data_IF_653850687081
#
_entry.id   IF_653850687081
#
_cell.length_a   1.000
_cell.length_b   1.000
_cell.length_c   1.000
_cell.angle_alpha   90.00
_cell.angle_beta   90.00
_cell.angle_gamma   90.00
#
_symmetry.space_group_name_H-M   'P 1'
#
loop_
_entity.id
_entity.type
_entity.pdbx_description
1 polymer ?
#
# COMPACT_ATOMS: atom_id res chain seq x y z
N UNK A 1 -8.02 15.01 -22.69
CA UNK A 1 -8.31 13.78 -23.10
C UNK A 1 -8.21 12.95 -21.73
N UNK A 2 -9.66 12.39 -21.48
CA UNK A 2 -9.55 11.40 -20.21
C UNK A 2 -9.17 9.96 -20.81
N UNK A 3 -7.67 9.54 -20.52
CA UNK A 3 -7.62 8.09 -20.90
C UNK A 3 -8.02 7.12 -20.07
N UNK A 4 -9.02 6.29 -20.90
CA UNK A 4 -10.17 5.36 -20.54
C UNK A 4 -8.76 4.37 -20.33
N UNK A 5 -8.85 3.82 -18.87
CA UNK A 5 -7.50 2.05 -18.48
C UNK A 5 -8.30 1.30 -19.39
N UNK A 6 -7.76 0.44 -19.96
CA UNK A 6 -8.11 -1.18 -20.17
C UNK A 6 -8.66 -2.11 -18.87
N UNK A 7 -9.33 -2.88 -18.75
CA UNK A 7 -10.04 -3.33 -17.81
C UNK A 7 -9.18 -4.03 -16.91
N UNK A 8 -9.14 -3.87 -15.56
CA UNK A 8 -8.02 -3.83 -14.28
C UNK A 8 -7.64 -5.33 -14.82
N UNK A 9 -8.35 -6.18 -14.63
CA UNK A 9 -8.08 -7.32 -14.95
C UNK A 9 -6.87 -7.97 -15.81
N UNK A 10 -6.29 -7.35 -16.81
CA UNK A 10 -5.20 -7.11 -17.66
C UNK A 10 -4.29 -7.01 -16.79
N UNK A 11 -3.85 -5.87 -16.23
CA UNK A 11 -3.03 -5.07 -15.35
C UNK A 11 -2.45 -5.55 -14.22
N UNK A 12 -3.77 -5.99 -13.78
CA UNK A 12 -3.72 -6.29 -11.82
C UNK A 12 -3.53 -7.67 -11.81
N UNK A 13 -2.58 -8.54 -12.27
CA UNK A 13 -1.98 -9.61 -12.46
C UNK A 13 -0.93 -10.03 -11.09
N UNK A 14 -0.80 -9.17 -10.33
CA UNK A 14 -0.22 -10.00 -9.05
C UNK A 14 -0.26 -11.23 -8.31
N UNK A 15 0.30 -11.60 -8.17
CA UNK A 15 0.21 -12.98 -7.34
C UNK A 15 0.40 -12.89 -5.67
N UNK A 16 -0.82 -13.08 -4.52
CA UNK A 16 -0.66 -12.61 -3.51
C UNK A 16 0.66 -13.40 -3.03
N UNK A 17 0.88 -14.83 -3.05
CA UNK A 17 1.86 -15.36 -2.84
C UNK A 17 3.68 -14.92 -2.94
N UNK A 18 3.76 -13.88 -3.66
CA UNK A 18 4.55 -13.25 -4.11
C UNK A 18 4.34 -11.52 -3.65
N UNK A 19 3.20 -11.24 -2.98
CA UNK A 19 3.38 -9.82 -2.17
C UNK A 19 4.45 -9.58 -1.28
N UNK A 20 4.82 -7.92 -1.44
CA UNK A 20 5.46 -7.77 -1.02
C UNK A 20 5.08 -7.63 0.88
N UNK A 21 6.40 -7.70 1.72
CA UNK A 21 5.66 -8.11 3.47
C UNK A 21 5.35 -6.90 3.65
N UNK A 22 5.98 -5.71 3.35
CA UNK A 22 5.74 -4.32 3.40
C UNK A 22 4.16 -3.39 3.19
N UNK A 23 3.40 -4.63 2.21
CA UNK A 23 2.29 -3.42 2.03
C UNK A 23 1.39 -3.68 3.17
N UNK A 24 0.49 -2.41 3.60
CA UNK A 24 -0.34 -2.61 4.33
C UNK A 24 -1.93 -3.32 4.44
N UNK A 25 -2.47 -4.06 5.07
CA UNK A 25 -3.58 -4.72 4.70
C UNK A 25 -4.61 -4.07 3.99
N UNK A 26 -5.33 -4.97 2.90
CA UNK A 26 -6.30 -4.48 2.12
C UNK A 26 -6.57 -5.26 0.93
N UNK A 27 -7.44 -4.50 0.06
CA UNK A 27 -8.00 -5.20 -1.26
C UNK A 27 -6.28 -5.28 -2.38
N UNK A 28 -5.85 -4.03 -2.24
CA UNK A 28 -4.43 -3.54 -3.02
C UNK A 28 -3.42 -4.03 -2.58
N UNK A 29 -2.85 -4.24 -3.46
CA UNK A 29 -0.89 -4.82 -2.83
C UNK A 29 0.07 -5.31 -4.17
N UNK A 30 1.13 -4.39 -4.05
CA UNK A 30 2.29 -4.74 -4.72
C UNK A 30 2.88 -5.98 -4.70
N UNK A 31 3.11 -6.64 -5.68
CA UNK A 31 3.59 -8.31 -5.38
C UNK A 31 5.31 -8.37 -6.13
N UNK A 32 5.22 -8.98 -7.52
CA UNK A 32 6.49 -8.87 -8.09
C UNK A 32 6.12 -7.66 -9.45
N UNK A 33 6.64 -6.51 -8.64
CA UNK A 33 5.51 -5.02 -9.34
C UNK A 33 7.43 -4.87 -10.15
N UNK A 34 7.82 -4.22 -10.74
CA UNK A 34 8.74 -3.37 -11.37
C UNK A 34 9.06 -1.85 -11.06
N UNK A 35 9.46 -1.65 -9.73
CA UNK A 35 9.02 0.24 -9.44
C UNK A 35 9.48 0.90 -11.21
N UNK A 36 10.53 1.33 -12.38
CA UNK A 36 10.44 2.21 -12.71
C UNK A 36 10.56 3.65 -12.26
N UNK A 37 10.44 3.43 -11.10
CA UNK A 37 10.14 4.52 -9.72
C UNK A 37 8.87 5.81 -10.57
N UNK A 38 7.61 4.61 -11.23
CA UNK A 38 6.70 5.32 -11.90
C UNK A 38 5.39 5.53 -10.51
N UNK A 39 4.92 4.43 -9.65
CA UNK A 39 3.64 4.14 -9.21
C UNK A 39 3.62 4.86 -8.01
N UNK A 40 4.60 5.93 -7.17
CA UNK A 40 4.71 6.91 -6.35
C UNK A 40 4.42 8.27 -7.64
N UNK A 41 4.44 8.60 -8.79
CA UNK A 41 4.83 9.80 -9.52
C UNK A 41 3.01 9.55 -9.54
N UNK A 42 2.45 8.50 -9.77
CA UNK A 42 0.97 8.15 -10.26
C UNK A 42 0.20 8.16 -9.15
N UNK A 43 0.26 7.63 -7.50
CA UNK A 43 -0.01 6.97 -6.38
C UNK A 43 0.62 7.94 -5.17
N UNK A 44 1.04 8.89 -5.34
CA UNK A 44 2.12 9.22 -4.34
C UNK A 44 1.57 8.89 -2.41
N UNK A 45 0.50 8.91 -2.24
CA UNK A 45 -0.12 8.95 -1.28
C UNK A 45 -0.43 7.30 -1.00
N UNK A 46 -0.38 6.69 -1.57
CA UNK A 46 -0.26 5.08 -1.82
C UNK A 46 0.82 4.17 -1.89
N UNK A 47 1.63 4.44 -2.93
CA UNK A 47 2.96 3.70 -3.26
C UNK A 47 3.84 3.74 -2.64
N UNK A 48 5.29 2.90 -2.58
CA UNK A 48 6.55 3.21 -2.25
C UNK A 48 7.18 2.13 -2.61
N UNK A 49 8.39 2.29 -2.49
CA UNK A 49 9.46 1.31 -3.33
C UNK A 49 10.08 0.79 -2.35
N UNK A 50 10.48 -0.49 -1.89
CA UNK A 50 11.87 -1.41 -1.14
C UNK A 50 12.92 -0.68 -1.66
N UNK A 51 13.61 -1.08 -0.62
CA UNK A 51 15.35 -0.72 -1.24
C UNK A 51 16.45 -2.20 -1.71
N UNK A 52 15.21 -3.23 -1.47
CA UNK A 52 16.34 -4.34 -2.25
C UNK A 52 16.24 -4.86 -3.63
N UNK A 53 15.21 -4.72 -4.11
CA UNK A 53 14.58 -5.11 -5.59
C UNK A 53 13.86 -3.47 -6.28
N UNK A 54 13.72 -3.01 -5.87
CA UNK A 54 13.02 -1.31 -6.13
C UNK A 54 11.69 -2.41 -6.49
N UNK A 55 11.06 -2.86 -5.53
CA UNK A 55 9.62 -3.42 -5.81
C UNK A 55 8.67 -2.18 -5.00
N UNK A 56 7.50 -1.76 -5.59
CA UNK A 56 6.15 -1.23 -5.15
C UNK A 56 5.77 -1.93 -4.41
N UNK A 57 4.98 -0.98 -3.48
CA UNK A 57 4.04 -1.86 -2.39
C UNK A 57 3.36 -0.70 -2.29
N UNK A 58 1.94 -1.11 -1.49
CA UNK A 58 1.30 0.06 -1.10
C UNK A 58 0.60 -0.28 0.10
N UNK A 59 1.08 1.05 0.62
CA UNK A 59 1.37 1.50 2.06
C UNK A 59 0.09 2.24 3.09
N UNK A 60 -0.54 2.09 1.64
CA UNK A 60 -2.12 3.11 2.40
C UNK A 60 -3.25 2.92 1.30
N UNK A 61 -4.34 2.11 1.81
CA UNK A 61 -5.57 1.34 0.91
C UNK A 61 -6.03 2.76 0.59
N UNK A 62 -6.78 2.86 -0.47
CA UNK A 62 -7.53 4.28 -0.94
C UNK A 62 -8.83 4.28 -0.21
N UNK A 63 -9.81 5.04 -0.06
CA UNK A 63 -10.74 5.68 0.91
C UNK A 63 -11.76 5.96 0.01
N UNK A 64 -11.48 6.37 -1.32
CA UNK A 64 -12.51 7.13 -2.38
C UNK A 64 -11.97 6.58 -4.12
N UNK A 65 -13.50 7.00 -4.90
CA UNK A 65 -13.16 6.58 -6.13
C UNK A 65 -11.55 7.54 -6.86
N UNK A 66 -11.28 8.31 -6.36
CA UNK A 66 -10.37 9.26 -6.88
C UNK A 66 -9.09 8.57 -6.70
N UNK A 67 -9.06 8.12 -5.65
CA UNK A 67 -7.68 7.60 -4.79
C UNK A 67 -7.78 6.30 -5.64
N UNK A 68 -9.01 5.79 -5.54
CA UNK A 68 -8.79 4.06 -6.61
C UNK A 68 -8.18 4.29 -7.91
N UNK A 69 -8.70 5.51 -8.73
CA UNK A 69 -8.25 5.69 -10.26
C UNK A 69 -6.90 5.87 -10.01
N UNK A 70 -6.00 6.51 -9.17
CA UNK A 70 -4.86 6.76 -9.01
C UNK A 70 -4.24 5.51 -8.94
N UNK A 71 -4.23 4.67 -8.10
CA UNK A 71 -3.72 3.37 -7.69
C UNK A 71 -4.39 2.54 -8.78
N UNK A 72 -5.04 2.49 -9.88
CA UNK A 72 -5.32 1.52 -10.79
C UNK A 72 -4.39 2.39 -12.15
N UNK A 73 -4.22 3.52 -12.10
CA UNK A 73 -3.21 4.19 -12.55
C UNK A 73 -1.82 4.31 -11.93
N UNK A 74 -1.44 4.01 -11.35
CA UNK A 74 -0.29 3.35 -10.96
C UNK A 74 0.59 1.71 -11.56
N UNK A 75 -0.88 1.11 -10.88
CA UNK A 75 -0.91 -0.09 -11.40
C UNK A 75 -0.69 -0.97 -12.91
N UNK A 76 -1.21 0.15 -13.47
CA UNK A 76 -1.09 0.04 -15.13
C UNK A 76 -0.14 0.60 -15.62
N UNK A 77 0.92 1.23 -15.01
CA UNK A 77 2.23 1.84 -15.32
C UNK A 77 3.25 1.10 -15.11
N UNK A 78 3.01 -0.03 -14.23
CA UNK A 78 4.32 -1.33 -13.92
C UNK A 78 3.99 -2.29 -15.39
N UNK A 79 5.68 -2.07 -15.31
CA UNK A 79 5.77 -3.30 -16.78
C UNK A 79 5.84 -4.44 -16.30
N UNK A 80 5.78 -5.00 -15.38
CA UNK A 80 5.50 -6.33 -15.20
C UNK A 80 3.74 -6.61 -14.58
N UNK A 81 3.35 -5.47 -14.40
CA UNK A 81 1.43 -5.90 -14.11
C UNK A 81 1.38 -6.55 -12.34
N UNK A 82 2.49 -5.99 -11.58
CA UNK A 82 2.64 -7.36 -10.49
C UNK A 82 2.10 -6.71 -9.58
N UNK A 83 0.99 -5.52 -9.38
CA UNK A 83 -0.27 -4.99 -8.44
C UNK A 83 -1.25 -6.70 -8.64
N UNK A 84 -1.78 -6.79 -7.16
CA UNK A 84 -2.56 -7.06 -7.26
C UNK A 84 -4.16 -6.64 -6.28
N UNK A 85 -5.50 -7.31 -6.33
CA UNK A 85 -6.66 -6.61 -6.35
C UNK A 85 -7.38 -7.47 -5.01
N UNK A 86 -7.07 -8.54 -5.12
CA UNK A 86 -7.88 -9.71 -4.17
C UNK A 86 -7.79 -9.48 -3.13
N UNK A 87 -6.51 -8.64 -2.26
CA UNK A 87 -6.33 -8.77 -0.87
C UNK A 87 -7.47 -9.73 -0.34
N UNK A 88 -8.64 -9.12 0.17
CA UNK A 88 -10.16 -9.45 0.65
C UNK A 88 -10.57 -10.68 0.51
N UNK A 89 -9.50 -11.51 -0.35
CA UNK A 89 -9.85 -13.41 -0.60
C UNK A 89 -8.89 -13.85 -0.01
N UNK A 90 -7.71 -13.46 0.95
CA UNK A 90 -6.42 -13.54 1.47
C UNK A 90 -6.55 -13.40 3.10
N UNK A 91 -6.20 -12.15 3.38
CA UNK A 91 -6.64 -11.41 4.49
C UNK A 91 -7.82 -12.04 5.41
N UNK A 92 -6.76 -12.34 6.57
CA UNK A 92 -7.87 -12.93 7.81
C UNK A 92 -7.54 -11.66 9.02
N UNK A 93 -8.84 -11.34 9.91
CA UNK A 93 -8.33 -10.96 11.13
C UNK A 93 -7.37 -11.31 11.84
N UNK A 94 -7.17 -12.70 11.78
CA UNK A 94 -6.21 -12.92 12.63
C UNK A 94 -4.81 -12.17 11.78
N UNK A 95 -4.28 -12.96 10.45
CA UNK A 95 -3.40 -12.06 9.77
C UNK A 95 -3.00 -10.75 9.69
N UNK A 96 -4.20 -10.03 9.42
CA UNK A 96 -3.98 -8.40 10.08
C UNK A 96 -3.42 -8.15 11.24
N UNK A 97 -3.96 -8.83 12.64
CA UNK A 97 -3.03 -8.53 13.88
C UNK A 97 -1.67 -9.18 13.66
N UNK A 98 -1.77 -10.35 13.47
CA UNK A 98 -0.02 -10.70 13.14
C UNK A 98 0.86 -8.88 12.43
N UNK A 99 0.18 -8.88 11.34
CA UNK A 99 0.58 -7.53 10.74
C UNK A 99 0.91 -5.76 11.26
N UNK A 100 -0.06 -6.16 12.21
CA UNK A 100 -0.16 -4.83 12.79
C UNK A 100 0.66 -5.11 14.41
N UNK A 101 0.93 -5.86 14.93
CA UNK A 101 1.99 -6.38 15.65
C UNK A 101 3.35 -5.94 14.92
N UNK A 102 3.80 -7.04 14.21
CA UNK A 102 4.91 -6.60 13.31
C UNK A 102 5.50 -5.32 12.94
N UNK A 103 4.27 -4.64 12.58
CA UNK A 103 4.36 -2.79 12.01
C UNK A 103 5.75 -2.02 12.75
N UNK A 104 5.94 -2.79 14.14
CA UNK A 104 7.56 -2.39 14.16
C UNK A 104 8.74 -1.90 13.30
N UNK A 105 8.48 -3.69 12.64
CA UNK A 105 9.79 -3.50 11.86
C UNK A 105 9.77 -2.96 10.26
N UNK A 106 8.16 -2.56 10.21
CA UNK A 106 8.37 -1.83 8.85
C UNK A 106 8.28 -0.29 9.41
N UNK A 107 8.33 -0.22 10.42
CA UNK A 107 8.31 1.23 11.18
C UNK A 107 10.43 1.68 10.96
N UNK A 108 11.04 0.52 11.66
CA UNK A 108 12.27 0.77 11.91
C UNK A 108 13.28 0.49 10.52
N UNK A 109 12.87 0.19 9.22
CA UNK A 109 12.57 -0.04 7.76
C UNK A 109 12.40 1.67 7.22
N UNK A 110 11.32 1.47 7.27
CA UNK A 110 11.16 3.19 7.01
C UNK A 110 12.10 4.51 7.55
N UNK A 111 12.55 4.33 8.93
CA UNK A 111 13.40 5.14 9.52
C UNK A 111 14.94 5.09 9.03
N UNK A 112 15.76 4.14 9.05
CA UNK A 112 16.88 3.82 8.38
C UNK A 112 16.72 4.17 7.05
N UNK A 113 15.90 3.61 6.14
CA UNK A 113 15.82 4.05 4.82
C UNK A 113 16.08 6.01 4.30
N UNK A 114 14.80 6.21 5.59
CA UNK A 114 14.77 7.76 5.21
C UNK A 114 16.48 8.19 5.80
N UNK A 115 16.43 7.63 6.55
CA UNK A 115 17.79 8.52 7.30
C UNK A 115 19.12 8.34 6.09
N UNK A 116 19.05 7.30 5.72
CA UNK A 116 19.81 6.70 4.14
C UNK A 116 19.84 8.03 2.93
N UNK A 117 18.44 8.12 2.90
CA UNK A 117 18.62 8.76 1.62
C UNK A 117 18.31 10.63 1.33
N UNK A 118 17.35 10.94 2.99
CA UNK A 118 17.57 12.23 2.86
C UNK A 118 18.84 13.35 2.19
N UNK A 119 19.81 12.67 2.79
CA UNK A 119 20.85 13.54 2.21
C UNK A 119 21.47 13.72 1.30
N UNK A 120 21.03 12.59 0.36
CA UNK A 120 21.51 11.92 -1.11
C UNK A 120 21.20 13.74 -1.87
N UNK A 121 21.71 14.17 -2.74
CA UNK A 121 21.20 15.28 -3.59
C UNK A 121 20.58 14.93 -5.07
N UNK A 122 20.53 13.59 -5.03
CA UNK A 122 19.97 12.79 -5.72
C UNK A 122 17.99 12.65 -6.07
N UNK A 123 17.87 13.09 -7.10
CA UNK A 123 16.12 13.67 -6.82
C UNK A 123 15.12 12.92 -6.43
N UNK A 124 15.02 11.46 -6.89
CA UNK A 124 14.54 10.31 -6.83
C UNK A 124 14.31 9.56 -5.34
N UNK A 125 15.86 9.88 -4.86
CA UNK A 125 16.04 9.43 -3.37
C UNK A 125 15.47 10.42 -2.33
N UNK A 126 15.81 11.54 -3.06
CA UNK A 126 14.93 12.94 -1.93
C UNK A 126 12.97 12.77 -2.07
N UNK A 127 12.94 12.20 -3.32
CA UNK A 127 11.36 11.75 -4.03
C UNK A 127 10.80 10.83 -2.50
N UNK A 128 11.35 9.68 -2.78
CA UNK A 128 11.27 8.92 -1.95
C UNK A 128 10.96 8.97 -0.37
N UNK A 129 12.96 9.66 0.27
CA UNK A 129 12.32 10.18 1.41
C UNK A 129 11.33 10.78 2.01
N UNK A 130 10.86 11.52 1.47
CA UNK A 130 9.34 12.21 1.37
C UNK A 130 8.25 11.24 1.91
N UNK A 131 8.55 10.58 0.93
CA UNK A 131 7.23 9.39 0.87
C UNK A 131 7.44 8.54 2.53
N UNK A 132 8.81 8.34 2.38
CA UNK A 132 9.05 7.53 3.81
C UNK A 132 8.42 8.24 5.08
N UNK A 133 8.54 9.64 4.86
CA UNK A 133 8.35 10.59 6.00
C UNK A 133 6.66 10.27 6.31
N UNK A 134 6.04 10.80 5.11
CA UNK A 134 4.73 10.38 5.04
C UNK A 134 3.86 9.19 5.86
N UNK A 135 4.76 8.03 5.23
CA UNK A 135 4.20 6.39 5.61
C UNK A 135 4.82 6.40 7.57
N UNK A 136 5.60 7.11 7.90
CA UNK A 136 6.02 6.63 9.37
C UNK A 136 4.88 7.83 10.17
N UNK A 137 4.83 8.64 9.41
CA UNK A 137 3.54 9.76 10.08
C UNK A 137 2.12 8.94 10.21
N UNK A 138 1.32 7.75 8.60
CA UNK A 138 0.54 6.66 9.09
C UNK A 138 0.59 5.80 9.83
N UNK A 139 1.80 5.56 9.81
CA UNK A 139 2.07 4.32 11.29
C UNK A 139 1.80 4.85 12.46
N UNK A 140 2.27 6.17 12.59
CA UNK A 140 1.65 6.84 13.93
C UNK A 140 1.01 7.21 14.63
N UNK A 141 -0.47 7.73 13.00
CA UNK A 141 -2.00 7.86 13.07
C UNK A 141 -2.79 7.60 12.81
N UNK A 142 -3.61 7.63 11.33
CA UNK A 142 -4.55 6.87 10.72
C UNK A 142 -4.87 5.56 10.68
N UNK A 143 -3.27 4.73 10.61
CA UNK A 143 -3.51 3.18 10.44
C UNK A 143 -4.26 2.70 11.34
N UNK A 144 -4.04 2.41 12.65
CA UNK A 144 -5.06 1.87 13.37
C UNK A 144 -6.42 2.24 13.07
N UNK A 145 -7.06 3.10 13.19
CA UNK A 145 -8.40 3.26 12.77
C UNK A 145 -8.56 2.75 11.08
N UNK A 146 -7.99 2.59 10.23
CA UNK A 146 -8.02 2.42 9.29
C UNK A 146 -8.35 0.32 9.13
N UNK A 147 -7.01 -0.13 9.71
CA UNK A 147 -7.20 -1.21 9.86
C UNK A 147 -8.28 -1.54 10.67
N UNK A 148 -8.94 -0.90 11.66
CA UNK A 148 -9.63 -1.54 12.14
C UNK A 148 -11.29 -1.46 11.80
N UNK A 149 -11.19 -0.38 10.82
CA UNK A 149 -12.48 -0.39 9.45
C UNK A 149 -12.21 -1.63 8.69
N UNK A 150 -11.19 -1.95 8.16
CA UNK A 150 -10.66 -2.88 7.62
C UNK A 150 -11.08 -4.73 7.97
N UNK A 151 -10.66 -4.86 9.32
CA UNK A 151 -11.12 -6.05 10.42
C UNK A 151 -12.47 -6.25 10.54
N UNK A 152 -13.29 -5.24 10.68
CA UNK A 152 -14.68 -4.69 10.31
C UNK A 152 -15.55 -5.44 9.24
N UNK A 153 -14.68 -4.95 8.13
CA UNK A 153 -15.20 -5.19 6.95
C UNK A 153 -15.42 -6.60 6.42
N UNK A 154 -13.85 -7.12 7.56
CA UNK A 154 -13.48 -8.54 6.68
C UNK A 154 -14.27 -9.93 7.44
N UNK A 155 -14.86 -9.61 8.77
CA UNK A 155 -15.86 -9.87 9.88
C UNK A 155 -17.41 -9.92 8.97
N UNK A 156 -17.76 -8.69 8.83
CA UNK A 156 -19.30 -8.44 8.54
C UNK A 156 -19.34 -8.29 7.22
N UNK A 157 -18.18 -8.49 6.23
CA UNK A 157 -18.87 -7.91 5.05
C UNK A 157 -19.41 -6.88 4.67
N UNK A 158 -19.42 -5.51 5.27
CA UNK A 158 -20.23 -3.99 5.41
C UNK A 158 -18.97 -3.31 6.26
N UNK A 159 -19.57 -1.97 5.76
CA UNK A 159 -18.80 -1.60 6.41
C UNK A 159 -20.01 -0.67 7.97
N UNK A 160 -18.91 -0.42 8.98
CA UNK A 160 -19.67 -0.12 10.02
C UNK A 160 -20.71 1.06 10.30
N UNK A 161 -21.99 1.12 10.93
CA UNK A 161 -22.45 2.02 11.22
C UNK A 161 -22.03 2.61 12.27
N UNK A 162 -22.35 4.14 12.35
CA UNK A 162 -21.78 5.72 13.33
C UNK A 162 -21.43 5.19 14.87
N UNK A 163 -22.23 4.17 15.15
CA UNK A 163 -22.26 3.59 16.44
C UNK A 163 -21.74 1.87 16.90
N UNK A 164 -21.66 1.16 16.01
CA UNK A 164 -20.45 0.20 15.93
C UNK A 164 -19.24 0.13 16.49
N UNK A 165 -19.15 -0.83 17.59
CA UNK A 165 -17.84 -0.54 17.89
C UNK A 165 -16.77 -1.62 17.10
N UNK A 166 -15.39 -0.73 16.51
CA UNK A 166 -14.80 -1.35 15.62
C UNK A 166 -13.92 -2.59 16.54
N UNK A 167 -13.37 -3.53 15.49
CA UNK A 167 -12.83 -4.59 16.41
C UNK A 167 -11.32 -3.86 16.64
N UNK A 168 -10.61 -4.70 17.73
CA UNK A 168 -9.27 -4.26 18.46
C UNK A 168 -8.57 -4.78 17.10
N UNK A 169 -7.58 -4.15 17.17
CA UNK A 169 -5.99 -4.75 16.97
C UNK A 169 -5.11 -5.63 17.75
#
# INVERSE_FOLDING_TARGET
MVLALPHPEVYLTGRWAERNWRNVPGPFYGAATDTCWSGRMAAPDHVLYDDETGQEFVYRQPRNAVEVDRLLFAAWTDPLSGYGWDGDQHWTAGSVRTWWHERARLREWATDLKTAWSPHSDADCQEAATGLAVLLAYLDGELETDLRLYLYWLEERRSPGPAEALPKL
#
